data_IF_814961299696
#
_entry.id   IF_814961299696
#
_cell.length_a   1.000
_cell.length_b   1.000
_cell.length_c   1.000
_cell.angle_alpha   90.00
_cell.angle_beta   90.00
_cell.angle_gamma   90.00
#
_symmetry.space_group_name_H-M   'P 1'
#
loop_
_entity.id
_entity.type
_entity.pdbx_description
1 polymer ?
#
# COMPACT_ATOMS: atom_id res chain seq x y z
N UNK A 1 1.51 -30.55 30.82
CA UNK A 1 1.23 -30.68 29.32
C UNK A 1 1.15 -29.31 29.26
N UNK A 2 2.73 -27.73 29.41
CA UNK A 2 2.42 -26.94 28.68
C UNK A 2 3.57 -26.78 27.55
N UNK A 3 2.76 -26.67 26.48
CA UNK A 3 3.91 -26.55 25.29
C UNK A 3 3.29 -26.84 24.01
N UNK A 4 2.14 -26.66 23.98
CA UNK A 4 1.48 -26.72 22.23
C UNK A 4 0.71 -25.62 22.11
N UNK A 5 0.73 -24.76 22.87
CA UNK A 5 -0.40 -23.18 22.42
C UNK A 5 -0.02 -22.36 21.47
N UNK A 6 1.36 -22.50 21.45
CA UNK A 6 2.06 -20.88 20.90
C UNK A 6 2.22 -21.34 19.25
N UNK A 7 1.92 -22.62 19.16
CA UNK A 7 2.54 -22.42 17.41
C UNK A 7 1.11 -23.04 16.81
N UNK A 8 1.16 -22.13 15.49
CA UNK A 8 0.43 -22.00 14.18
C UNK A 8 0.25 -23.25 13.59
N UNK A 9 -0.53 -24.48 13.59
CA UNK A 9 -0.82 -25.71 12.99
C UNK A 9 -1.41 -25.24 11.42
N UNK A 10 -0.90 -26.10 10.92
CA UNK A 10 -1.32 -26.20 8.98
C UNK A 10 -3.26 -26.07 9.05
N UNK A 11 -3.60 -26.97 10.34
CA UNK A 11 -4.84 -26.59 9.72
C UNK A 11 -5.32 -25.16 10.43
N UNK A 12 -4.85 -24.52 10.98
CA UNK A 12 -5.50 -23.43 11.26
C UNK A 12 -4.64 -22.51 10.46
N UNK A 13 -3.58 -22.46 9.79
CA UNK A 13 -3.21 -21.91 9.25
C UNK A 13 -4.37 -21.53 7.68
N UNK A 14 -4.77 -22.62 7.14
CA UNK A 14 -5.59 -22.90 5.79
C UNK A 14 -6.57 -21.90 6.46
N UNK A 15 -7.32 -22.47 7.84
CA UNK A 15 -8.38 -21.54 8.11
C UNK A 15 -8.42 -19.58 7.89
N UNK A 16 -7.57 -19.28 8.34
CA UNK A 16 -6.86 -18.05 8.06
C UNK A 16 -6.24 -17.50 6.63
N UNK A 17 -5.96 -18.45 6.21
CA UNK A 17 -5.75 -18.24 4.74
C UNK A 17 -7.13 -18.12 3.72
N UNK A 18 -8.09 -19.03 4.25
CA UNK A 18 -9.26 -18.86 3.18
C UNK A 18 -10.29 -18.07 3.67
N UNK A 19 -10.05 -17.47 4.93
CA UNK A 19 -10.86 -16.35 5.88
C UNK A 19 -10.16 -15.19 4.96
N UNK A 20 -9.07 -14.67 5.29
CA UNK A 20 -8.24 -13.95 4.25
C UNK A 20 -8.83 -13.50 2.76
N UNK A 21 -8.60 -14.34 2.14
CA UNK A 21 -8.94 -14.81 0.92
C UNK A 21 -10.77 -14.42 0.64
N UNK A 22 -11.40 -14.65 1.46
CA UNK A 22 -12.95 -14.66 1.00
C UNK A 22 -13.28 -13.33 1.54
N UNK A 23 -12.93 -12.60 2.92
CA UNK A 23 -13.26 -11.50 3.04
C UNK A 23 -12.47 -10.25 2.27
N UNK A 24 -11.17 -10.17 1.98
CA UNK A 24 -10.20 -9.08 1.53
C UNK A 24 -9.66 -9.64 0.26
N UNK A 25 -9.67 -10.46 -0.53
CA UNK A 25 -9.28 -10.87 -1.66
C UNK A 25 -7.26 -11.63 -1.17
N UNK A 26 -7.12 -11.38 -0.19
CA UNK A 26 -5.51 -11.44 0.53
C UNK A 26 -5.22 -13.55 -0.25
N UNK A 27 -4.25 -13.22 -1.14
CA UNK A 27 -3.50 -14.91 -1.23
C UNK A 27 -2.42 -15.47 -0.18
N UNK A 28 -2.62 -16.23 0.27
CA UNK A 28 -1.19 -16.64 1.18
C UNK A 28 -0.84 -17.72 0.94
N UNK A 29 0.33 -18.18 0.05
CA UNK A 29 1.26 -18.92 0.06
C UNK A 29 1.72 -19.95 1.26
N UNK A 30 2.21 -21.10 1.19
CA UNK A 30 2.30 -21.63 2.34
C UNK A 30 3.53 -21.29 2.72
N UNK A 31 4.23 -20.89 2.04
CA UNK A 31 5.63 -20.08 2.45
C UNK A 31 5.27 -18.82 3.51
N UNK A 32 4.30 -18.64 3.34
CA UNK A 32 3.43 -17.14 3.90
C UNK A 32 3.44 -17.84 5.40
N UNK A 33 3.38 -18.87 5.87
CA UNK A 33 2.94 -19.76 7.09
C UNK A 33 3.48 -18.66 8.12
N UNK A 34 5.05 -19.37 8.58
CA UNK A 34 5.46 -18.42 9.62
C UNK A 34 5.17 -16.80 9.77
N UNK A 35 5.51 -16.35 8.51
CA UNK A 35 5.33 -14.59 8.76
C UNK A 35 4.23 -14.48 9.46
N UNK A 36 2.94 -14.91 8.63
CA UNK A 36 1.22 -15.05 9.48
C UNK A 36 1.21 -15.34 10.91
N UNK A 37 2.25 -16.56 11.16
CA UNK A 37 2.32 -16.96 12.56
C UNK A 37 3.05 -15.59 13.67
N UNK A 38 4.04 -14.66 13.08
CA UNK A 38 4.74 -14.15 13.79
C UNK A 38 3.98 -13.08 13.54
N UNK A 39 3.35 -12.76 12.91
CA UNK A 39 2.62 -11.34 12.96
C UNK A 39 1.39 -11.45 14.13
N UNK A 40 0.68 -12.71 13.79
CA UNK A 40 -0.73 -13.02 14.74
C UNK A 40 -0.51 -13.41 16.31
N UNK A 41 0.98 -13.95 16.55
CA UNK A 41 1.16 -14.09 17.81
C UNK A 41 1.74 -12.54 18.45
N UNK A 42 1.94 -11.48 18.14
CA UNK A 42 2.34 -10.44 18.47
C UNK A 42 0.63 -9.93 18.81
N UNK A 43 -0.24 -10.00 18.20
CA UNK A 43 -2.10 -9.58 18.20
C UNK A 43 -2.52 -10.29 19.29
N UNK A 44 -2.12 -11.57 19.31
CA UNK A 44 -2.62 -12.46 20.84
C UNK A 44 -2.35 -12.18 22.03
N UNK A 45 -1.00 -11.93 21.71
CA UNK A 45 -0.62 -11.34 23.12
C UNK A 45 -1.09 -10.12 23.53
N UNK A 46 -1.15 -9.00 23.00
CA UNK A 46 -2.07 -7.77 22.68
C UNK A 46 -3.27 -8.05 23.35
N UNK A 47 -4.25 -8.96 22.57
CA UNK A 47 -5.52 -9.25 23.40
C UNK A 47 -5.45 -9.70 24.14
N UNK A 48 -4.65 -10.31 24.87
CA UNK A 48 -4.80 -11.87 25.97
C UNK A 48 -5.25 -12.93 25.73
N UNK A 49 -5.13 -13.13 23.76
CA UNK A 49 -5.87 -14.98 24.11
C UNK A 49 -4.55 -15.88 23.98
N UNK A 50 -5.27 -16.86 24.75
CA UNK A 50 -4.49 -18.07 24.52
C UNK A 50 -4.33 -18.74 23.31
N UNK A 51 -4.53 -18.81 22.19
CA UNK A 51 -4.86 -19.65 20.98
C UNK A 51 -4.86 -19.15 19.90
N UNK A 52 -4.45 -19.33 19.03
CA UNK A 52 -5.08 -19.00 17.34
C UNK A 52 -6.16 -19.53 17.16
N UNK A 53 -7.09 -20.47 17.36
CA UNK A 53 -8.42 -20.72 17.62
C UNK A 53 -8.97 -19.57 17.79
N UNK A 54 -8.56 -19.54 19.18
CA UNK A 54 -9.97 -18.45 19.85
C UNK A 54 -9.49 -16.86 18.90
N UNK A 55 -8.13 -16.51 18.12
CA UNK A 55 -8.34 -15.70 17.68
C UNK A 55 -9.07 -15.27 16.43
N UNK A 56 -9.45 -16.80 15.61
CA UNK A 56 -9.86 -16.77 14.42
C UNK A 56 -11.67 -16.67 14.82
N UNK A 57 -11.96 -17.40 15.92
CA UNK A 57 -13.43 -17.41 16.58
C UNK A 57 -13.77 -15.64 16.62
N UNK A 58 -13.03 -14.88 17.67
CA UNK A 58 -12.71 -13.42 17.36
C UNK A 58 -12.88 -12.45 16.13
N UNK A 59 -12.63 -12.97 15.40
CA UNK A 59 -12.40 -12.32 13.76
C UNK A 59 -13.86 -12.67 13.20
N UNK A 60 -14.20 -13.82 13.62
CA UNK A 60 -15.69 -14.60 12.49
C UNK A 60 -17.03 -13.12 13.80
N UNK A 61 -16.24 -12.84 14.79
CA UNK A 61 -17.60 -11.97 15.80
C UNK A 61 -17.26 -10.45 15.60
N UNK A 62 -16.08 -9.94 15.01
CA UNK A 62 -15.64 -8.31 15.46
C UNK A 62 -15.13 -8.15 14.21
N UNK A 63 -15.78 -7.33 13.64
CA UNK A 63 -15.27 -6.63 12.12
C UNK A 63 -14.28 -5.58 12.37
N UNK A 64 -13.73 -4.77 13.48
CA UNK A 64 -12.71 -4.12 13.80
C UNK A 64 -11.84 -4.88 14.19
N UNK A 65 -11.86 -6.06 14.46
CA UNK A 65 -10.64 -7.02 14.75
C UNK A 65 -10.20 -8.01 13.25
N UNK A 66 -11.38 -7.69 12.32
CA UNK A 66 -11.22 -8.81 11.37
C UNK A 66 -10.48 -7.33 10.27
N UNK A 67 -10.72 -6.09 10.26
CA UNK A 67 -9.93 -5.49 9.50
C UNK A 67 -8.21 -5.06 10.17
N UNK A 68 -8.13 -5.00 11.24
CA UNK A 68 -7.13 -5.10 11.82
C UNK A 68 -5.85 -6.58 11.35
N UNK A 69 -6.61 -7.81 11.34
CA UNK A 69 -5.99 -8.77 10.80
C UNK A 69 -5.50 -8.91 9.55
N UNK A 70 -6.44 -7.98 8.83
CA UNK A 70 -6.41 -7.64 7.03
C UNK A 70 -4.99 -6.68 6.86
N UNK A 71 -4.74 -5.65 8.24
CA UNK A 71 -3.71 -4.54 7.90
C UNK A 71 -2.26 -5.54 8.24
N UNK A 72 -2.33 -6.26 9.01
CA UNK A 72 -1.16 -7.19 9.96
C UNK A 72 -0.87 -8.11 8.29
N UNK A 73 -2.07 -8.73 8.00
CA UNK A 73 -1.27 -9.59 7.22
C UNK A 73 -1.15 -9.31 5.76
N UNK A 74 -1.62 -7.80 5.49
CA UNK A 74 -1.46 -7.83 3.84
C UNK A 74 0.27 -7.49 4.22
N UNK A 75 0.82 -8.02 3.08
CA UNK A 75 2.33 -7.53 2.13
C UNK A 75 2.65 -6.63 1.74
N UNK A 76 3.15 -5.40 2.19
CA UNK A 76 3.18 -4.53 1.11
C UNK A 76 5.04 -4.01 1.13
N UNK A 77 5.44 -4.82 0.57
CA UNK A 77 6.93 -4.74 -0.04
C UNK A 77 6.54 -3.41 -1.20
N UNK A 78 6.87 -2.35 -0.53
CA UNK A 78 7.16 -1.17 -1.55
C UNK A 78 8.49 -0.41 -1.32
N UNK A 79 8.76 0.64 -2.39
CA UNK A 79 9.88 1.76 -2.57
C UNK A 79 9.76 2.48 -3.29
N UNK A 80 10.26 3.84 -3.16
CA UNK A 80 10.47 4.71 -4.17
C UNK A 80 10.89 4.57 -5.87
N UNK A 81 10.12 4.52 -7.00
CA UNK A 81 10.67 3.83 -8.14
C UNK A 81 11.28 2.64 -8.36
N UNK A 82 10.29 1.54 -7.69
CA UNK A 82 10.29 0.52 -7.68
C UNK A 82 10.12 -0.10 -9.46
N UNK A 83 10.86 -1.24 -9.61
CA UNK A 83 10.89 -1.47 -10.98
C UNK A 83 11.24 0.52 -11.84
N UNK A 84 12.50 0.64 -11.99
CA UNK A 84 12.91 2.11 -12.40
C UNK A 84 12.37 1.96 -14.07
N UNK A 85 12.38 0.53 -14.91
CA UNK A 85 12.45 0.99 -16.36
C UNK A 85 11.14 0.52 -16.63
N UNK A 86 9.88 0.63 -15.77
CA UNK A 86 8.39 0.75 -15.59
C UNK A 86 8.14 2.60 -15.68
N UNK A 87 8.67 3.68 -15.10
CA UNK A 87 8.72 4.33 -14.71
C UNK A 87 9.67 5.59 -16.21
N UNK A 88 10.61 4.87 -16.56
CA UNK A 88 11.31 5.14 -17.99
C UNK A 88 9.94 5.03 -19.07
N UNK A 89 9.76 3.86 -19.26
CA UNK A 89 9.12 3.38 -20.04
C UNK A 89 8.08 4.20 -20.12
N UNK A 90 7.40 4.47 -19.08
CA UNK A 90 5.98 6.34 -18.58
C UNK A 90 6.29 7.11 -19.44
N UNK A 91 7.65 7.96 -18.65
CA UNK A 91 8.35 9.04 -19.22
C UNK A 91 8.57 8.62 -20.69
N UNK A 92 8.76 8.04 -21.27
CA UNK A 92 9.54 8.07 -22.62
C UNK A 92 8.33 7.52 -23.52
N UNK A 93 7.44 7.02 -22.97
CA UNK A 93 6.74 6.57 -24.72
C UNK A 93 4.90 6.29 -24.06
N UNK A 94 5.10 6.27 -22.91
CA UNK A 94 3.51 6.11 -21.99
C UNK A 94 2.73 7.40 -22.22
N UNK A 95 3.24 8.52 -21.72
CA UNK A 95 2.64 9.55 -21.05
C UNK A 95 2.91 10.73 -22.55
N UNK A 96 3.99 10.59 -23.43
CA UNK A 96 3.91 11.16 -24.50
C UNK A 96 3.40 10.72 -25.72
N UNK A 97 2.88 9.22 -25.41
CA UNK A 97 1.84 8.84 -26.78
C UNK A 97 0.08 8.96 -26.40
N UNK A 98 -0.26 9.70 -25.31
CA UNK A 98 -1.39 9.53 -24.98
C UNK A 98 -1.94 10.59 -25.98
N UNK A 99 -3.09 9.66 -26.65
CA UNK A 99 -3.73 10.64 -28.08
C UNK A 99 -4.62 11.39 -27.59
N UNK A 100 -5.32 11.49 -26.02
CA UNK A 100 -6.20 12.74 -25.81
C UNK A 100 -5.63 13.76 -25.07
N UNK A 101 -6.50 14.82 -25.42
CA UNK A 101 -5.69 16.34 -25.56
C UNK A 101 -6.34 16.88 -23.52
N UNK A 102 -7.54 16.11 -23.30
CA UNK A 102 -8.48 16.10 -22.05
C UNK A 102 -6.96 15.89 -20.58
N UNK A 103 -7.85 16.28 -19.50
CA UNK A 103 -6.92 15.51 -18.29
C UNK A 103 -6.29 14.29 -18.32
N UNK A 104 -5.42 13.96 -17.47
CA UNK A 104 -4.55 12.85 -17.60
C UNK A 104 -4.74 12.20 -16.60
N UNK A 105 -5.62 10.64 -16.21
CA UNK A 105 -5.94 10.44 -14.82
C UNK A 105 -5.26 8.39 -15.03
N UNK A 106 -4.59 8.71 -13.89
CA UNK A 106 -3.96 7.22 -13.59
C UNK A 106 -4.76 6.40 -12.21
N UNK A 107 -4.59 5.29 -12.22
CA UNK A 107 -4.56 4.78 -11.04
C UNK A 107 -3.70 3.40 -11.08
N UNK A 108 -3.67 3.78 -9.17
CA UNK A 108 -2.62 2.51 -8.30
C UNK A 108 -2.96 2.23 -7.69
N UNK A 109 -3.74 1.05 -8.29
CA UNK A 109 -4.42 -0.25 -7.84
C UNK A 109 -4.22 -0.81 -6.22
N UNK A 110 -2.82 -0.91 -6.01
CA UNK A 110 -1.95 -1.28 -4.53
C UNK A 110 -1.11 -0.18 -4.19
N UNK A 111 -1.72 0.54 -3.24
CA UNK A 111 -0.39 1.59 -3.54
C UNK A 111 0.52 1.20 -2.63
N UNK A 112 -0.19 0.59 -1.48
CA UNK A 112 0.77 0.51 -0.24
C UNK A 112 0.86 1.65 0.53
N UNK A 113 1.68 2.02 1.17
CA UNK A 113 2.83 3.38 1.74
C UNK A 113 3.01 4.48 1.10
N UNK A 114 2.13 4.72 -0.57
CA UNK A 114 2.23 5.50 -0.83
C UNK A 114 3.39 5.80 -1.93
N UNK A 115 4.34 4.78 -1.65
CA UNK A 115 5.73 5.62 -3.20
C UNK A 115 5.71 4.95 -4.15
N UNK A 116 4.83 4.21 -4.55
CA UNK A 116 4.71 4.19 -6.12
C UNK A 116 3.25 5.02 -6.58
N UNK A 117 2.22 6.06 -6.20
CA UNK A 117 1.53 7.13 -6.42
C UNK A 117 2.24 8.52 -6.13
N UNK A 118 3.43 8.30 -5.39
CA UNK A 118 4.25 9.44 -5.45
C UNK A 118 4.93 9.34 -6.63
N UNK A 119 5.85 8.09 -6.85
CA UNK A 119 6.50 7.92 -7.92
C UNK A 119 5.89 8.49 -9.27
N UNK A 120 4.56 7.77 -9.68
CA UNK A 120 4.09 8.24 -10.59
C UNK A 120 3.84 10.07 -10.66
N UNK A 121 3.18 10.62 -9.80
CA UNK A 121 3.07 11.78 -9.51
C UNK A 121 4.06 12.62 -9.88
N UNK A 122 5.44 12.22 -9.73
CA UNK A 122 6.85 12.95 -9.66
C UNK A 122 7.04 12.69 -11.49
N UNK A 123 6.77 11.69 -11.88
CA UNK A 123 7.03 11.24 -13.56
C UNK A 123 5.99 12.29 -14.09
N UNK A 124 4.92 12.59 -14.28
CA UNK A 124 3.66 12.85 -14.68
C UNK A 124 3.75 14.45 -14.20
N UNK A 125 4.30 15.29 -12.99
CA UNK A 125 4.35 16.63 -13.39
C UNK A 125 6.14 17.09 -13.99
N UNK A 126 7.03 16.25 -14.45
CA UNK A 126 7.82 16.55 -15.37
C UNK A 126 7.43 16.61 -16.64
N UNK A 127 6.58 15.07 -16.78
CA UNK A 127 6.33 15.24 -18.45
C UNK A 127 5.12 15.86 -18.81
N UNK A 128 3.92 16.19 -17.97
CA UNK A 128 2.76 16.82 -18.50
C UNK A 128 2.83 18.11 -18.21
N UNK A 129 3.82 18.75 -18.04
CA UNK A 129 3.49 20.15 -17.77
C UNK A 129 2.74 20.99 -16.95
N UNK A 130 1.96 22.05 -17.81
CA UNK A 130 0.53 22.42 -17.22
C UNK A 130 -0.50 21.90 -18.07
N UNK A 131 -0.65 20.12 -18.22
CA UNK A 131 -1.39 19.97 -18.72
C UNK A 131 -2.08 19.14 -17.62
N UNK A 132 -3.51 19.09 -16.85
CA UNK A 132 -3.81 18.84 -16.00
C UNK A 132 -3.62 17.48 -15.84
N UNK A 133 -3.64 16.52 -14.66
CA UNK A 133 -3.40 14.78 -14.33
C UNK A 133 -3.96 14.92 -12.65
N UNK A 134 -4.19 14.12 -12.57
CA UNK A 134 -4.72 13.54 -11.04
C UNK A 134 -4.57 11.57 -10.92
N UNK A 135 -4.71 11.67 -10.23
CA UNK A 135 -4.25 9.82 -9.54
C UNK A 135 -4.82 9.93 -7.98
N UNK A 136 -5.51 8.52 -8.35
CA UNK A 136 -6.78 7.91 -7.48
C UNK A 136 -5.21 6.61 -7.40
N UNK A 137 -5.32 6.51 -5.69
CA UNK A 137 -4.14 5.64 -5.20
C UNK A 137 -5.46 4.75 -4.28
N UNK A 138 -5.15 3.66 -4.69
CA UNK A 138 -6.24 2.81 -3.66
C UNK A 138 -5.08 1.55 -2.88
N UNK A 139 -5.79 1.09 -1.62
CA UNK A 139 -4.89 -0.35 -1.25
C UNK A 139 -6.19 -0.50 -0.25
N UNK A 140 -6.32 -2.28 0.43
CA UNK A 140 -7.07 -2.29 1.18
C UNK A 140 -6.35 -2.12 2.51
N UNK A 141 -5.62 -1.85 2.71
CA UNK A 141 -4.76 -1.45 4.31
C UNK A 141 -5.20 -0.26 4.90
N UNK A 142 -6.19 0.16 5.83
CA UNK A 142 -6.33 1.44 6.36
C UNK A 142 -5.10 1.96 6.80
N UNK A 143 -4.20 0.87 7.70
CA UNK A 143 -3.04 1.55 8.01
C UNK A 143 -1.80 2.27 6.74
N UNK A 144 -1.50 1.56 5.90
CA UNK A 144 -1.18 1.96 4.89
C UNK A 144 -1.27 3.27 3.91
N UNK A 145 -2.58 3.21 3.97
CA UNK A 145 -3.40 4.22 3.21
C UNK A 145 -3.19 5.16 4.45
N UNK A 146 -3.17 5.83 5.23
CA UNK A 146 -2.71 6.60 6.76
C UNK A 146 -1.38 7.48 6.68
N UNK A 147 -0.38 6.19 6.23
CA UNK A 147 0.85 6.30 6.09
C UNK A 147 1.11 7.26 4.77
N UNK A 148 0.24 6.71 3.63
CA UNK A 148 0.44 7.27 1.98
C UNK A 148 -0.05 8.54 2.48
N UNK A 149 -1.57 8.77 2.97
CA UNK A 149 -2.01 10.43 3.22
C UNK A 149 -1.00 11.39 3.82
N UNK A 150 -0.30 11.24 5.10
CA UNK A 150 0.82 11.68 5.68
C UNK A 150 1.60 12.29 4.29
N UNK A 151 2.30 11.21 3.53
CA UNK A 151 3.82 11.63 2.62
C UNK A 151 4.79 12.02 3.32
N UNK A 152 4.90 11.22 4.36
CA UNK A 152 5.99 11.24 5.21
C UNK A 152 6.73 10.12 5.40
N UNK A 153 8.34 9.89 5.15
CA UNK A 153 8.87 8.88 4.83
C UNK A 153 9.88 9.07 5.58
N UNK A 154 10.85 7.88 6.46
CA UNK A 154 12.55 8.57 6.82
C UNK A 154 13.08 8.63 5.58
N UNK A 155 13.97 9.04 5.83
CA UNK A 155 15.40 10.38 4.63
C UNK A 155 16.14 8.56 3.87
N UNK A 156 15.99 7.48 5.00
CA UNK A 156 16.66 6.41 3.93
C UNK A 156 15.72 5.74 3.10
N UNK A 157 14.47 6.08 2.84
CA UNK A 157 13.65 5.66 2.13
C UNK A 157 13.77 6.19 0.20
N UNK A 158 14.52 7.15 0.99
CA UNK A 158 14.33 8.55 -0.44
C UNK A 158 15.48 7.99 -1.58
N UNK A 159 16.32 6.51 -1.12
CA UNK A 159 17.20 6.41 -2.00
C UNK A 159 17.05 6.10 -3.23
N UNK A 160 15.77 5.74 -3.28
CA UNK A 160 15.72 5.61 -4.86
C UNK A 160 14.74 6.20 -5.59
N UNK A 161 14.79 7.32 -5.32
CA UNK A 161 14.04 8.60 -5.65
C UNK A 161 14.94 10.05 -6.55
N UNK A 162 15.43 9.90 -7.44
CA UNK A 162 16.91 10.57 -8.42
C UNK A 162 16.72 12.28 -7.23
N UNK A 163 18.29 12.28 -7.35
CA UNK A 163 18.30 13.42 -6.20
C UNK A 163 17.25 14.82 -7.32
N UNK A 164 17.45 15.19 -8.05
CA UNK A 164 16.94 16.41 -8.53
C UNK A 164 15.42 16.34 -8.38
N UNK A 165 14.66 15.05 -8.52
CA UNK A 165 12.77 14.86 -8.32
C UNK A 165 13.38 15.07 -6.75
N UNK A 166 13.93 14.62 -5.86
CA UNK A 166 14.00 14.49 -4.55
C UNK A 166 13.71 16.05 -3.85
N UNK A 167 14.90 17.18 -4.79
CA UNK A 167 14.52 18.38 -4.46
C UNK A 167 13.76 18.97 -4.75
N UNK A 168 13.36 18.81 -6.13
CA UNK A 168 11.91 19.46 -6.83
C UNK A 168 11.04 19.21 -5.46
N UNK A 169 10.39 18.11 -5.50
CA UNK A 169 9.08 17.59 -4.77
C UNK A 169 9.44 17.41 -3.55
N UNK A 170 9.97 17.33 -2.76
CA UNK A 170 9.98 16.64 -1.19
C UNK A 170 10.78 18.06 -0.96
N UNK A 171 10.41 17.83 0.79
CA UNK A 171 10.80 18.77 1.62
C UNK A 171 12.18 17.73 3.20
N UNK A 172 12.79 17.98 3.03
CA UNK A 172 13.31 18.20 4.31
C UNK A 172 12.63 18.12 5.53
N UNK A 173 12.86 17.21 6.84
CA UNK A 173 12.20 17.57 8.16
C UNK A 173 13.81 18.14 8.76
N UNK A 174 13.31 19.31 9.43
CA UNK A 174 13.78 19.75 10.63
C UNK A 174 13.04 19.79 11.70
N UNK A 175 14.04 20.16 12.79
CA UNK A 175 13.66 20.08 14.46
C UNK A 175 13.03 18.52 14.95
N UNK A 176 11.63 18.62 15.65
CA UNK A 176 11.82 17.49 15.61
C UNK A 176 11.55 16.13 15.09
N UNK A 177 11.58 17.15 13.47
CA UNK A 177 11.14 16.01 12.16
C UNK A 177 12.49 15.76 11.22
N UNK A 178 13.95 15.54 11.96
CA UNK A 178 14.99 15.22 11.37
C UNK A 178 15.14 13.29 11.21
N UNK A 179 15.78 13.58 9.98
CA UNK A 179 15.77 12.22 9.64
C UNK A 179 14.42 12.18 8.84
N UNK A 180 13.77 12.77 8.48
CA UNK A 180 12.27 12.79 7.69
C UNK A 180 12.55 13.16 6.51
N UNK A 181 11.36 12.85 5.63
CA UNK A 181 11.34 13.78 4.46
C UNK A 181 9.70 13.36 4.02
N UNK A 182 9.21 14.91 3.25
CA UNK A 182 8.22 14.81 3.20
C UNK A 182 7.86 15.24 1.87
N UNK A 183 6.70 14.71 1.18
CA UNK A 183 5.97 14.94 -0.27
C UNK A 183 5.83 16.39 -0.06
N UNK A 184 5.94 17.31 -1.61
CA UNK A 184 5.49 18.52 -0.82
C UNK A 184 3.68 18.67 -1.24
N UNK A 185 3.29 19.68 -0.61
CA UNK A 185 1.60 19.45 -0.51
C UNK A 185 1.01 19.77 -2.00
N UNK A 186 1.15 20.67 -2.79
CA UNK A 186 1.30 20.44 -4.73
C UNK A 186 0.96 19.27 -5.08
N UNK A 187 2.02 17.99 -4.73
CA UNK A 187 2.06 17.09 -5.63
C UNK A 187 1.03 16.18 -5.00
N UNK A 188 1.10 15.97 -3.52
CA UNK A 188 0.01 15.23 -2.73
C UNK A 188 -1.26 15.77 -2.83
N UNK A 189 -2.11 17.04 -3.30
CA UNK A 189 -3.19 17.42 -4.16
C UNK A 189 -3.10 16.70 -5.27
N UNK A 190 -2.44 16.39 -5.85
CA UNK A 190 -3.08 15.53 -6.81
C UNK A 190 -3.19 13.77 -6.79
N UNK A 191 -3.18 13.54 -5.33
CA UNK A 191 -3.38 12.26 -5.35
C UNK A 191 -4.66 12.03 -4.56
N UNK A 192 -5.85 11.10 -4.77
CA UNK A 192 -6.88 11.15 -4.04
C UNK A 192 -6.62 9.53 -3.31
N UNK A 193 -6.20 9.50 -2.26
CA UNK A 193 -6.52 7.69 -1.87
C UNK A 193 -7.83 6.96 -1.23
N UNK A 194 -8.03 5.81 -1.59
CA UNK A 194 -9.15 5.38 -1.18
C UNK A 194 -8.40 4.19 -0.59
N UNK A 195 -9.89 3.36 0.16
CA UNK A 195 -10.14 2.19 0.67
C UNK A 195 -10.79 0.82 -0.66
N UNK A 196 -9.97 0.52 -1.54
CA UNK A 196 -10.73 -0.44 -1.96
C UNK A 196 -10.24 -2.02 -2.10
N UNK A 197 -11.03 -3.17 -1.93
CA UNK A 197 -10.86 -4.38 -1.93
C UNK A 197 -10.95 -4.66 -4.01
N UNK A 198 -9.96 -4.96 -4.14
CA UNK A 198 -9.90 -5.90 -5.70
C UNK A 198 -10.68 -7.01 -5.89
N UNK A 199 -10.97 -7.31 -5.02
CA UNK A 199 -11.90 -8.59 -5.11
C UNK A 199 -13.04 -8.92 -4.73
N UNK A 200 -13.68 -7.56 -4.46
CA UNK A 200 -14.76 -7.21 -4.30
C UNK A 200 -15.63 -6.14 -5.79
N UNK A 201 -17.13 -5.96 -5.50
CA UNK A 201 -17.21 -5.01 -6.63
C UNK A 201 -16.69 -4.03 -6.49
N UNK A 202 -15.85 -3.54 -7.33
CA UNK A 202 -15.24 -2.02 -7.62
C UNK A 202 -16.03 -0.54 -7.54
N UNK A 203 -15.92 -0.14 -6.62
CA UNK A 203 -16.55 1.35 -6.67
C UNK A 203 -16.58 2.17 -8.06
N UNK A 204 -17.42 2.80 -8.07
CA UNK A 204 -16.99 3.80 -9.51
C UNK A 204 -15.93 4.55 -9.91
N UNK A 205 -14.45 4.12 -9.81
CA UNK A 205 -13.77 5.49 -9.91
C UNK A 205 -13.69 6.27 -11.12
N UNK A 206 -14.73 6.11 -12.21
CA UNK A 206 -14.25 6.92 -13.62
C UNK A 206 -13.10 5.99 -14.22
N UNK A 207 -13.05 6.60 -15.48
CA UNK A 207 -12.17 6.32 -16.75
C UNK A 207 -10.59 6.77 -16.13
N UNK A 208 -10.17 5.98 -16.52
CA UNK A 208 -8.18 5.58 -16.23
C UNK A 208 -7.71 6.08 -17.92
N UNK A 209 -6.60 6.91 -17.99
CA UNK A 209 -5.89 6.38 -19.14
C UNK A 209 -4.52 5.78 -19.13
N UNK A 210 -4.34 4.89 -17.75
CA UNK A 210 -3.33 3.96 -16.99
C UNK A 210 -3.72 3.65 -15.75
N UNK A 211 -3.37 2.29 -16.12
CA UNK A 211 -3.44 1.91 -14.36
C UNK A 211 -1.91 1.13 -13.95
N UNK A 212 -1.98 1.49 -12.62
CA UNK A 212 -0.71 0.47 -12.38
C UNK A 212 -1.39 -0.93 -11.37
N UNK A 213 -0.57 -1.77 -11.42
CA UNK A 213 -1.26 -2.92 -10.68
C UNK A 213 -0.31 -3.71 -10.58
N UNK A 214 0.24 -3.74 -9.13
CA UNK A 214 1.04 -4.92 -9.19
C UNK A 214 1.49 -5.38 -7.07
#
# INVERSE_FOLDING_TARGET
>A
GAGENGQLHDREFKLFRDLMYRHAGISLSDAKKQLVAGRLAKRLRHLNLPSYADYFRRLQADGGEMQTAVDLLTTNETYFFREPKHFDFLRDSVLPGLKSKGPVRVWSGACSSGEEPYTLAMVMAEVLGGRPWGIVASDLSSRVLATARQGRYLIEDAEGIPRPLLRKYCLKGVGGQEGTFMIKPELKARIEFRQVNLNASLPDLGVFDLIFLR
#
